data_IF_029307260345
#
_entry.id   IF_029307260345
#
_cell.length_a   1.000
_cell.length_b   1.000
_cell.length_c   1.000
_cell.angle_alpha   90.00
_cell.angle_beta   90.00
_cell.angle_gamma   90.00
#
_symmetry.space_group_name_H-M   'P 1'
#
loop_
_entity.id
_entity.type
_entity.pdbx_description
1 polymer ?
#
# COMPACT_ATOMS: atom_id res chain seq x y z
N UNK A 1 -8.70 -5.18 15.54
CA UNK A 1 -9.68 -4.28 16.42
C UNK A 1 -9.18 -3.06 16.87
N UNK A 2 -7.51 -2.83 17.24
CA UNK A 2 -7.66 -1.60 17.92
C UNK A 2 -7.18 -0.69 16.46
N UNK A 3 -6.49 -1.50 15.24
CA UNK A 3 -5.76 -0.77 13.76
C UNK A 3 -7.45 -0.13 13.24
N UNK A 4 -8.34 -1.28 13.10
CA UNK A 4 -9.36 -0.52 12.71
C UNK A 4 -10.54 0.47 13.22
N UNK A 5 -10.52 0.51 14.52
CA UNK A 5 -10.96 1.47 15.76
C UNK A 5 -9.91 2.48 15.27
N UNK A 6 -9.33 2.65 15.32
CA UNK A 6 -8.61 4.00 15.12
C UNK A 6 -8.61 4.44 13.29
N UNK A 7 -8.41 4.00 12.49
CA UNK A 7 -8.72 4.23 11.22
C UNK A 7 -9.81 4.43 11.01
N UNK A 8 -11.16 3.78 11.51
CA UNK A 8 -12.79 4.24 11.15
C UNK A 8 -12.80 5.48 11.75
N UNK A 9 -12.19 5.69 13.49
CA UNK A 9 -12.61 7.07 14.10
C UNK A 9 -11.78 8.19 13.04
N UNK A 10 -10.83 8.01 12.58
CA UNK A 10 -10.02 9.25 11.77
C UNK A 10 -11.15 9.35 10.57
N UNK A 11 -11.48 8.38 10.06
CA UNK A 11 -12.13 8.93 8.47
C UNK A 11 -13.37 9.61 8.87
N UNK A 12 -14.09 8.66 10.08
CA UNK A 12 -15.56 9.96 10.47
C UNK A 12 -14.96 10.88 11.04
N UNK A 13 -14.16 11.71 11.89
CA UNK A 13 -13.70 12.87 12.18
C UNK A 13 -13.38 13.69 11.28
N UNK A 14 -12.69 12.99 9.97
CA UNK A 14 -12.21 13.97 9.02
C UNK A 14 -13.67 14.22 8.17
N UNK A 15 -14.26 12.92 8.28
CA UNK A 15 -15.79 13.58 7.56
C UNK A 15 -16.95 14.00 8.21
N UNK A 16 -16.93 14.62 9.64
CA UNK A 16 -17.23 15.14 10.26
C UNK A 16 -16.47 16.40 9.84
N UNK A 17 -15.39 17.09 10.42
CA UNK A 17 -14.73 18.28 9.86
C UNK A 17 -15.57 19.15 8.31
N UNK A 18 -15.92 17.95 7.43
CA UNK A 18 -16.32 18.82 6.34
C UNK A 18 -17.48 19.11 6.26
N UNK A 19 -18.43 19.00 7.33
CA UNK A 19 -19.86 19.19 7.31
C UNK A 19 -20.09 20.69 7.63
N UNK A 20 -21.00 21.84 7.43
CA UNK A 20 -20.80 23.18 7.60
C UNK A 20 -21.03 23.48 9.07
N UNK A 21 -21.36 22.47 9.55
CA UNK A 21 -21.63 22.80 10.98
C UNK A 21 -20.26 23.08 11.66
N UNK A 22 -19.54 22.01 11.39
CA UNK A 22 -18.15 22.07 11.51
C UNK A 22 -16.85 22.50 11.42
N UNK A 23 -17.03 23.40 10.03
CA UNK A 23 -16.49 23.95 8.79
C UNK A 23 -16.22 25.43 9.81
N UNK A 24 -14.53 25.84 9.86
CA UNK A 24 -14.61 27.46 10.27
C UNK A 24 -15.55 28.12 9.73
N UNK A 25 -16.31 29.04 10.75
CA UNK A 25 -17.58 30.38 10.79
C UNK A 25 -18.43 29.71 11.51
N UNK A 26 -18.64 28.35 12.10
CA UNK A 26 -20.17 28.31 12.62
C UNK A 26 -20.08 27.59 14.04
N UNK A 27 -18.69 27.38 14.32
CA UNK A 27 -18.43 26.89 16.07
C UNK A 27 -16.66 26.62 16.15
N UNK A 28 -15.94 27.52 16.48
CA UNK A 28 -14.99 27.60 17.09
C UNK A 28 -14.23 26.52 17.74
N UNK A 29 -15.12 26.43 18.92
CA UNK A 29 -14.91 25.64 19.90
C UNK A 29 -14.59 23.79 19.40
N UNK A 30 -15.77 23.49 18.55
CA UNK A 30 -15.77 22.27 18.03
C UNK A 30 -14.79 22.16 16.74
N UNK A 31 -14.99 23.23 16.45
CA UNK A 31 -13.38 22.83 15.03
C UNK A 31 -12.30 22.83 15.82
N UNK A 32 -12.16 23.72 16.95
CA UNK A 32 -10.64 23.24 17.48
C UNK A 32 -10.06 21.85 18.13
N UNK A 33 -11.74 21.03 18.54
CA UNK A 33 -11.78 19.90 19.31
C UNK A 33 -11.56 18.74 18.03
N UNK A 34 -12.45 19.01 17.13
CA UNK A 34 -12.49 18.05 15.99
C UNK A 34 -10.70 17.84 15.14
N UNK A 35 -10.35 19.19 15.33
CA UNK A 35 -8.79 19.36 14.62
C UNK A 35 -8.19 18.84 15.59
N UNK A 36 -8.07 18.65 17.21
CA UNK A 36 -7.15 18.28 17.99
C UNK A 36 -7.76 16.54 17.75
N UNK A 37 -8.66 15.70 17.88
CA UNK A 37 -8.80 14.69 17.94
C UNK A 37 -8.30 14.12 16.56
N UNK A 38 -8.25 14.51 15.63
CA UNK A 38 -7.96 14.43 13.92
C UNK A 38 -5.96 14.33 14.51
N UNK A 39 -5.32 15.26 14.85
CA UNK A 39 -4.20 15.42 14.78
C UNK A 39 -4.38 14.40 15.81
N UNK A 40 -4.68 14.02 16.92
CA UNK A 40 -4.10 12.98 18.22
C UNK A 40 -4.26 11.68 17.12
N UNK A 41 -5.62 11.20 16.69
CA UNK A 41 -6.05 10.20 15.92
C UNK A 41 -4.79 9.64 14.64
N UNK A 42 -4.46 11.05 14.15
CA UNK A 42 -3.39 11.01 13.08
C UNK A 42 -2.28 10.26 13.32
N UNK A 43 -1.96 10.99 14.48
CA UNK A 43 -0.40 10.45 15.15
C UNK A 43 0.00 9.13 15.47
N UNK A 44 -1.17 8.63 16.22
CA UNK A 44 -1.68 7.19 16.41
C UNK A 44 -1.16 5.86 15.49
N UNK A 45 -2.27 6.63 14.66
CA UNK A 45 -2.43 5.89 13.16
C UNK A 45 -0.99 5.82 12.51
N UNK A 46 -0.31 6.81 12.63
CA UNK A 46 0.71 7.07 11.83
C UNK A 46 2.26 6.45 12.60
N UNK A 47 2.01 7.04 13.51
CA UNK A 47 3.58 6.60 14.48
C UNK A 47 3.60 5.33 15.56
N UNK A 48 2.19 4.85 15.75
CA UNK A 48 2.28 3.61 16.24
C UNK A 48 1.52 2.34 15.90
N UNK A 49 0.71 2.49 14.65
CA UNK A 49 -0.09 1.27 13.78
C UNK A 49 0.81 1.47 12.55
N UNK A 50 2.11 2.03 11.94
CA UNK A 50 2.68 1.83 11.12
C UNK A 50 3.98 1.35 11.21
N UNK A 51 4.73 -0.02 11.06
CA UNK A 51 6.19 -0.35 11.16
C UNK A 51 6.55 -1.49 10.14
N UNK A 52 7.98 -1.17 10.27
CA UNK A 52 8.37 -2.20 8.91
C UNK A 52 8.18 -3.51 9.30
N UNK A 53 8.51 -3.82 10.93
CA UNK A 53 8.40 -4.94 11.24
C UNK A 53 6.61 -5.81 11.09
N UNK A 54 5.80 -5.33 11.81
CA UNK A 54 4.45 -5.49 11.23
C UNK A 54 4.24 -5.89 9.50
N UNK A 55 5.05 -5.22 8.85
CA UNK A 55 4.65 -5.48 7.44
C UNK A 55 5.55 -6.72 6.77
N UNK A 56 6.69 -7.08 7.49
CA UNK A 56 7.63 -7.97 6.88
C UNK A 56 6.63 -9.26 7.87
N UNK A 57 5.32 -9.04 8.88
CA UNK A 57 5.19 -10.07 9.61
C UNK A 57 3.52 -10.46 8.75
N UNK A 58 2.85 -9.47 8.14
CA UNK A 58 2.04 -9.60 7.15
C UNK A 58 2.44 -10.26 5.25
N UNK A 59 4.10 -9.45 5.20
CA UNK A 59 4.69 -10.78 3.67
C UNK A 59 4.74 -12.45 3.95
N UNK A 60 5.12 -12.66 5.43
CA UNK A 60 5.36 -13.55 5.72
C UNK A 60 4.23 -14.25 6.24
N UNK A 61 2.80 -13.74 6.10
CA UNK A 61 1.75 -14.08 6.70
C UNK A 61 0.39 -13.38 5.61
N UNK A 62 0.38 -13.58 4.37
CA UNK A 62 -0.29 -12.83 2.78
C UNK A 62 -1.40 -12.98 2.95
N UNK A 63 -2.03 -13.58 3.84
CA UNK A 63 -3.45 -13.42 4.38
C UNK A 63 -4.05 -12.68 5.06
N UNK A 64 -3.12 -12.04 6.18
CA UNK A 64 -2.97 -10.58 6.94
C UNK A 64 -3.34 -9.89 6.09
N UNK A 65 -2.59 -9.51 4.94
CA UNK A 65 -2.95 -8.06 3.90
C UNK A 65 -4.02 -7.15 3.79
N UNK A 66 -4.48 -7.05 4.55
CA UNK A 66 -5.38 -5.60 4.01
C UNK A 66 -5.53 -4.56 4.33
N UNK A 67 -6.42 -3.69 3.57
CA UNK A 67 -6.65 -2.62 3.50
C UNK A 67 -6.93 -1.91 4.72
N UNK A 68 -7.30 -2.65 5.96
CA UNK A 68 -7.31 -2.09 7.17
C UNK A 68 -6.16 -1.39 7.82
N UNK A 69 -4.63 -2.59 7.08
CA UNK A 69 -3.61 -1.79 7.46
C UNK A 69 -3.05 -0.52 7.19
N UNK A 70 -2.97 0.17 7.37
CA UNK A 70 -2.43 2.02 7.35
C UNK A 70 -1.28 1.73 6.46
N UNK A 71 -0.39 0.54 6.65
CA UNK A 71 0.77 0.56 5.66
C UNK A 71 1.11 1.14 4.60
N UNK A 72 -0.16 0.14 3.54
CA UNK A 72 -0.48 -0.06 2.29
C UNK A 72 -0.23 1.15 1.25
N UNK A 73 -1.15 2.30 2.39
CA UNK A 73 -1.84 3.77 1.56
C UNK A 73 -0.33 4.56 1.88
N UNK A 74 0.57 4.29 3.22
CA UNK A 74 1.03 5.42 3.54
C UNK A 74 2.11 6.27 2.79
N UNK A 75 2.14 6.83 2.29
CA UNK A 75 3.19 7.63 1.44
C UNK A 75 4.70 7.52 2.27
N UNK A 76 4.34 8.34 3.65
CA UNK A 76 4.92 8.26 5.02
C UNK A 76 6.26 7.51 5.18
N UNK A 77 5.33 6.36 5.31
CA UNK A 77 5.87 4.73 5.27
C UNK A 77 6.79 4.57 4.50
N UNK A 78 6.61 4.65 3.00
CA UNK A 78 7.08 4.10 1.89
C UNK A 78 8.20 4.93 1.85
N UNK A 79 8.30 6.23 2.03
CA UNK A 79 9.51 7.23 1.61
C UNK A 79 10.39 6.71 2.78
N UNK A 80 10.24 6.44 4.00
CA UNK A 80 11.07 5.86 5.07
C UNK A 80 11.90 4.76 4.90
N UNK A 81 11.05 3.63 4.53
CA UNK A 81 11.36 2.18 4.51
C UNK A 81 12.15 1.33 3.28
N UNK A 82 11.48 2.14 1.82
CA UNK A 82 11.62 1.79 0.19
C UNK A 82 12.84 1.39 0.60
N UNK A 83 13.79 2.13 0.56
CA UNK A 83 15.33 2.23 0.59
C UNK A 83 15.51 0.74 0.64
N UNK A 84 15.24 0.45 1.79
CA UNK A 84 15.52 -1.12 3.08
C UNK A 84 15.57 -2.28 1.95
N UNK A 85 14.19 -2.17 1.07
CA UNK A 85 14.15 -3.12 -0.22
C UNK A 85 15.18 -3.04 -1.20
N UNK A 86 16.16 -2.46 -1.80
CA UNK A 86 17.24 -3.08 -2.25
C UNK A 86 18.67 -3.51 -2.08
N UNK A 87 18.14 -3.58 -0.10
CA UNK A 87 19.01 -4.87 0.47
C UNK A 87 19.12 -6.12 -0.14
N UNK A 88 20.51 -6.30 0.21
CA UNK A 88 20.34 -8.23 -0.21
C UNK A 88 19.73 -8.25 -1.30
N UNK A 89 20.47 -7.88 -2.48
CA UNK A 89 20.03 -7.94 -3.66
C UNK A 89 18.12 -8.19 -4.02
N UNK A 90 17.40 -7.07 -3.66
CA UNK A 90 16.15 -7.11 -3.68
C UNK A 90 15.64 -8.12 -3.46
N UNK A 91 15.92 -8.78 -2.06
CA UNK A 91 15.42 -9.83 -1.56
C UNK A 91 13.71 -9.38 -1.10
N UNK A 92 13.41 -8.39 -0.43
CA UNK A 92 11.87 -8.38 0.20
C UNK A 92 11.16 -7.94 -0.98
N UNK A 93 12.02 -7.66 -2.04
CA UNK A 93 10.59 -7.54 -3.74
C UNK A 93 10.90 -8.53 -4.23
N UNK A 94 11.71 -9.56 -3.95
CA UNK A 94 11.74 -11.09 -4.60
C UNK A 94 10.44 -11.94 -4.01
N UNK A 95 10.42 -11.33 -2.45
CA UNK A 95 9.74 -12.13 -2.04
C UNK A 95 7.72 -11.87 -2.47
N UNK A 96 8.07 -10.10 -2.28
CA UNK A 96 6.50 -9.54 -2.78
C UNK A 96 6.14 -10.34 -4.20
N UNK A 97 7.47 -10.09 -5.22
CA UNK A 97 6.77 -11.60 -6.45
C UNK A 97 6.79 -12.96 -6.32
N UNK A 98 7.09 -12.86 -5.70
CA UNK A 98 6.85 -14.80 -5.01
C UNK A 98 5.85 -15.21 -4.58
N UNK A 99 5.14 -13.85 -3.50
CA UNK A 99 3.68 -14.20 -3.24
C UNK A 99 2.80 -14.12 -4.90
N UNK A 100 3.20 -13.02 -5.60
CA UNK A 100 2.53 -12.59 -6.53
C UNK A 100 2.23 -14.27 -7.78
N UNK A 101 3.56 -14.43 -7.83
CA UNK A 101 3.66 -15.46 -8.67
C UNK A 101 2.88 -17.20 -8.18
N UNK A 102 2.31 -17.42 -7.00
CA UNK A 102 1.99 -18.26 -6.01
C UNK A 102 0.24 -18.45 -6.54
N UNK A 103 0.10 -19.98 -7.24
CA UNK A 103 -0.95 -20.22 -7.64
C UNK A 103 -1.57 -20.70 -6.31
N UNK A 104 -1.26 -20.15 -4.80
CA UNK A 104 -2.19 -20.94 -3.92
C UNK A 104 -3.25 -20.01 -4.44
N UNK A 105 -4.50 -21.40 -4.05
CA UNK A 105 -5.93 -20.85 -3.85
C UNK A 105 -6.51 -20.48 -2.92
N UNK A 106 -6.09 -19.96 -1.71
CA UNK A 106 -6.17 -19.85 -0.38
C UNK A 106 -5.96 -18.08 -0.33
N UNK A 107 -4.97 -18.02 -1.24
CA UNK A 107 -4.65 -16.30 -1.41
C UNK A 107 -5.33 -15.81 -1.93
N UNK A 108 -6.15 -15.08 -0.86
CA UNK A 108 -6.95 -13.39 -1.39
C UNK A 108 -6.98 -12.47 -2.42
N UNK A 109 -7.83 -12.77 -3.67
CA UNK A 109 -7.36 -11.91 -4.58
C UNK A 109 -6.97 -9.71 -4.33
N UNK A 110 -7.68 -10.02 -3.05
CA UNK A 110 -6.99 -8.39 -2.22
C UNK A 110 -5.54 -8.49 -2.13
N UNK A 111 -5.28 -9.58 -1.24
CA UNK A 111 -3.61 -9.58 -0.92
C UNK A 111 -2.68 -9.24 -2.66
N UNK A 112 -3.12 -9.62 -3.64
CA UNK A 112 -2.41 -9.33 -4.88
C UNK A 112 -2.76 -8.17 -5.53
N UNK A 113 -3.72 -7.44 -5.17
CA UNK A 113 -4.14 -6.31 -5.27
C UNK A 113 -3.32 -4.95 -4.70
N UNK A 114 -2.52 -5.25 -3.23
CA UNK A 114 -2.21 -4.93 -2.14
C UNK A 114 -0.65 -4.69 -2.67
N UNK A 115 -0.11 -6.08 -3.02
CA UNK A 115 0.91 -6.23 -3.09
C UNK A 115 1.19 -5.77 -4.36
N UNK A 116 0.70 -5.22 -5.18
CA UNK A 116 0.37 -4.62 -6.66
C UNK A 116 0.84 -3.15 -6.70
N UNK A 117 -0.09 -2.82 -5.78
CA UNK A 117 -0.07 -1.54 -4.88
C UNK A 117 1.53 -0.81 -4.10
N UNK A 118 1.39 -1.81 -3.79
CA UNK A 118 3.03 -1.80 -2.55
C UNK A 118 4.03 -1.53 -3.88
N UNK A 119 4.39 -2.38 -4.68
CA UNK A 119 5.09 -2.36 -5.72
C UNK A 119 4.74 -0.85 -6.69
N UNK A 120 3.96 -0.44 -7.03
CA UNK A 120 4.04 0.84 -7.05
C UNK A 120 4.65 1.74 -5.83
N UNK A 121 4.25 1.89 -4.92
CA UNK A 121 5.06 2.82 -4.17
C UNK A 121 6.37 2.65 -4.13
N UNK A 122 6.46 1.35 -3.84
CA UNK A 122 8.52 0.86 -4.41
C UNK A 122 9.15 1.61 -5.53
N UNK A 123 8.42 1.60 -6.58
CA UNK A 123 8.79 2.46 -8.23
C UNK A 123 8.65 3.73 -7.89
N UNK A 124 7.76 4.26 -7.24
CA UNK A 124 7.86 5.77 -6.95
C UNK A 124 9.09 6.02 -6.08
N UNK A 125 9.77 5.27 -5.42
CA UNK A 125 10.75 5.64 -4.21
C UNK A 125 12.08 5.40 -4.87
N UNK A 126 11.75 4.22 -5.52
CA UNK A 126 13.69 3.71 -5.69
C UNK A 126 13.91 4.72 -6.93
N UNK A 127 12.89 4.76 -8.16
CA UNK A 127 12.77 4.83 -9.45
C UNK A 127 13.20 3.77 -10.17
N UNK A 128 14.64 4.58 -10.87
CA UNK A 128 14.94 3.36 -12.36
C UNK A 128 15.68 2.08 -12.09
N UNK A 129 16.66 1.66 -10.54
CA UNK A 129 17.04 0.71 -10.27
C UNK A 129 15.56 -0.03 -9.95
N UNK A 130 14.90 0.01 -9.83
CA UNK A 130 13.82 -0.92 -9.49
C UNK A 130 13.17 -1.47 -11.03
N UNK A 131 12.77 -0.50 -11.49
CA UNK A 131 12.50 -0.61 -13.10
C UNK A 131 13.30 -1.38 -13.43
N UNK A 132 14.55 -1.05 -13.80
CA UNK A 132 15.68 -1.73 -14.18
C UNK A 132 15.79 -3.48 -13.48
N UNK A 133 15.87 -3.46 -12.52
CA UNK A 133 15.63 -5.10 -12.03
C UNK A 133 14.40 -5.94 -12.45
N UNK A 134 13.04 -5.26 -12.34
CA UNK A 134 11.85 -6.27 -12.57
C UNK A 134 12.10 -6.41 -14.01
N UNK A 135 12.72 -5.36 -14.85
CA UNK A 135 12.32 -5.38 -16.14
C UNK A 135 13.81 -6.49 -16.95
N UNK A 136 14.60 -6.73 -15.84
CA UNK A 136 15.77 -7.71 -16.59
C UNK A 136 15.80 -8.71 -15.95
N UNK A 137 16.03 -8.69 -14.42
CA UNK A 137 15.95 -9.91 -13.50
C UNK A 137 15.32 -11.15 -14.22
N UNK A 138 15.77 -12.45 -14.20
CA UNK A 138 15.32 -13.59 -15.03
C UNK A 138 14.81 -13.73 -16.07
N UNK A 139 15.04 -12.56 -17.26
CA UNK A 139 14.70 -12.65 -18.51
C UNK A 139 13.13 -11.84 -18.89
N UNK A 140 13.03 -10.97 -17.47
CA UNK A 140 11.69 -9.98 -18.08
C UNK A 140 10.65 -10.96 -16.96
N UNK A 141 10.59 -12.41 -16.36
CA UNK A 141 9.41 -12.75 -15.76
C UNK A 141 8.81 -11.81 -15.12
N UNK A 142 9.57 -10.88 -14.29
CA UNK A 142 8.64 -10.70 -12.83
C UNK A 142 7.54 -9.44 -14.06
N UNK A 143 8.23 -8.60 -15.04
CA UNK A 143 7.12 -7.62 -15.97
C UNK A 143 5.83 -8.75 -16.99
N UNK A 144 6.35 -10.03 -16.78
CA UNK A 144 5.35 -10.52 -17.37
C UNK A 144 4.45 -11.26 -16.40
N UNK A 145 5.19 -11.68 -15.50
CA UNK A 145 4.03 -11.77 -14.53
C UNK A 145 3.16 -10.73 -14.06
N UNK A 146 3.23 -9.66 -13.62
CA UNK A 146 2.89 -8.43 -13.75
C UNK A 146 1.48 -8.04 -15.01
N UNK A 147 2.10 -8.54 -16.40
CA UNK A 147 1.29 -8.16 -17.50
C UNK A 147 0.36 -10.08 -17.53
N UNK A 148 0.57 -10.51 -17.33
CA UNK A 148 -0.25 -11.57 -16.76
C UNK A 148 -1.57 -11.41 -15.99
N UNK A 149 -1.62 -10.69 -15.14
CA UNK A 149 -2.77 -10.50 -14.32
C UNK A 149 -4.03 -9.54 -15.21
N UNK A 150 -3.36 -9.37 -16.41
CA UNK A 150 -4.34 -8.26 -17.09
C UNK A 150 -5.01 -9.26 -17.98
N UNK A 151 -4.84 -10.44 -18.20
CA UNK A 151 -6.11 -11.72 -18.99
C UNK A 151 -6.40 -12.47 -17.73
N UNK A 152 -5.29 -12.65 -16.94
CA UNK A 152 -5.47 -13.84 -16.15
C UNK A 152 -5.79 -13.60 -14.83
N UNK A 153 -6.87 -12.28 -14.08
CA UNK A 153 -7.61 -11.74 -13.20
C UNK A 153 -8.59 -13.12 -12.16
N UNK A 154 -8.60 -13.97 -13.12
CA UNK A 154 -10.13 -14.62 -12.67
C UNK A 154 -11.28 -13.66 -12.20
N UNK A 155 -11.32 -12.95 -13.34
CA UNK A 155 -12.58 -11.81 -13.26
C UNK A 155 -12.66 -10.70 -11.76
N UNK A 156 -11.47 -10.23 -11.38
CA UNK A 156 -11.18 -9.53 -10.64
C UNK A 156 -10.57 -8.30 -11.02
N UNK A 157 -11.66 -7.44 -11.59
CA UNK A 157 -11.58 -6.17 -12.18
C UNK A 157 -10.43 -5.05 -11.46
N UNK A 158 -10.06 -5.22 -10.20
CA UNK A 158 -9.07 -4.67 -9.41
C UNK A 158 -8.08 -4.89 -9.45
N UNK A 159 -7.98 -6.43 -9.48
CA UNK A 159 -6.21 -6.93 -10.13
C UNK A 159 -6.14 -6.68 -10.89
N UNK A 160 -7.17 -6.66 -12.15
CA UNK A 160 -6.53 -5.87 -13.85
C UNK A 160 -6.26 -4.23 -13.58
N UNK A 161 -6.71 -3.82 -12.80
CA UNK A 161 -6.84 -2.44 -12.85
C UNK A 161 -5.39 -1.95 -12.18
N UNK A 162 -5.01 -2.44 -10.97
CA UNK A 162 -3.59 -2.00 -10.35
C UNK A 162 -2.36 -3.24 -10.88
N UNK A 163 -2.78 -4.25 -11.93
CA UNK A 163 -1.63 -4.78 -12.63
C UNK A 163 -1.50 -3.61 -13.58
N UNK A 164 -2.24 -2.94 -14.67
CA UNK A 164 -2.22 -2.06 -15.63
C UNK A 164 -1.69 -0.91 -15.03
N UNK A 165 -2.09 -0.46 -13.76
CA UNK A 165 -0.83 0.89 -13.13
C UNK A 165 0.35 0.68 -12.75
N UNK A 166 0.91 -0.44 -12.61
CA UNK A 166 2.14 -1.41 -12.57
C UNK A 166 3.00 -1.00 -13.17
N UNK A 167 2.49 -1.35 -14.57
CA UNK A 167 2.47 -1.42 -15.57
C UNK A 167 2.76 -0.49 -16.39
N UNK A 168 2.18 0.53 -16.12
CA UNK A 168 2.39 2.03 -16.60
C UNK A 168 3.48 2.86 -15.72
N UNK A 169 3.82 2.27 -14.33
CA UNK A 169 5.00 2.42 -13.63
C UNK A 169 6.12 2.20 -14.13
N UNK A 170 6.51 0.97 -14.92
CA UNK A 170 7.22 -0.12 -15.28
C UNK A 170 7.80 0.61 -16.79
N UNK A 171 6.81 1.12 -17.45
CA UNK A 171 7.17 1.52 -18.87
C UNK A 171 7.06 3.09 -19.07
N UNK A 172 6.37 3.96 -17.96
CA UNK A 172 6.59 5.49 -17.95
C UNK A 172 7.74 6.09 -17.45
N UNK A 173 8.74 5.70 -16.88
CA UNK A 173 9.78 5.75 -16.43
C UNK A 173 10.55 5.42 -16.96
N UNK A 174 10.86 5.04 -17.60
CA UNK A 174 11.96 4.36 -18.79
C UNK A 174 13.08 5.22 -19.45
#
# INVERSE_FOLDING_TARGET
MKLELFQNGLNVVKTVQTRKFASNGSDEELSNDLQYLSDTLSEVVTSKLTSLDEYLVELENPNLLSWSSPTHKSSEFWQENAYKFKDSNYALVKKILSILMSDDSSLSGVSKVILLNDLQFLIKNLGSDLITFINSEKNGQYKLLIMNFLENNGGNNELKYEALRTIQYLVGHA
#
